data_IF_932314930891
#
_entry.id   IF_932314930891
#
_cell.length_a   1.000
_cell.length_b   1.000
_cell.length_c   1.000
_cell.angle_alpha   90.00
_cell.angle_beta   90.00
_cell.angle_gamma   90.00
#
_symmetry.space_group_name_H-M   'P 1'
#
loop_
_entity.id
_entity.type
_entity.pdbx_description
1 polymer ?
#
# COMPACT_ATOMS: atom_id res chain seq x y z
N UNK A 1 1.48 -14.29 15.51
CA UNK A 1 0.69 -13.88 14.92
C UNK A 1 1.26 -14.27 13.25
N UNK A 2 -0.32 -14.04 12.17
CA UNK A 2 0.27 -14.26 11.22
C UNK A 2 0.03 -13.11 10.35
N UNK A 3 1.21 -13.02 9.13
CA UNK A 3 1.17 -11.99 8.62
C UNK A 3 0.20 -11.23 7.41
N UNK A 4 0.72 -10.05 6.94
CA UNK A 4 -0.14 -9.90 6.45
C UNK A 4 -1.12 -10.27 5.04
N UNK A 5 -1.51 -9.89 4.47
CA UNK A 5 -2.01 -10.55 3.08
C UNK A 5 -1.12 -9.74 1.86
N UNK A 6 -0.82 -10.90 1.00
CA UNK A 6 -0.17 -10.23 -0.10
C UNK A 6 -0.35 -8.86 -0.74
N UNK A 7 -2.04 -8.90 -1.03
CA UNK A 7 -2.77 -7.66 -0.89
C UNK A 7 -2.35 -5.91 -0.80
N UNK A 8 -1.15 -6.21 0.31
CA UNK A 8 -0.52 -4.77 0.11
C UNK A 8 0.74 -4.63 -0.03
N UNK A 9 1.75 -6.23 -0.21
CA UNK A 9 2.37 -5.95 -1.48
C UNK A 9 2.31 -5.21 -2.58
N UNK A 10 3.31 -4.12 -2.80
CA UNK A 10 3.22 -3.46 -4.12
C UNK A 10 3.17 -4.42 -5.44
N UNK A 11 4.67 -5.14 -4.87
CA UNK A 11 4.63 -5.96 -6.29
C UNK A 11 3.21 -7.33 -6.73
N UNK A 12 2.36 -7.18 -5.61
CA UNK A 12 1.10 -8.24 -5.75
C UNK A 12 -0.18 -7.68 -6.26
N UNK A 13 -0.13 -6.36 -6.28
CA UNK A 13 -1.26 -5.57 -6.84
C UNK A 13 -1.01 -5.89 -8.53
N UNK A 14 -2.52 -5.54 -9.11
CA UNK A 14 -3.16 -5.85 -10.63
C UNK A 14 -3.95 -4.78 -10.50
N UNK A 15 -4.01 -4.74 -12.13
CA UNK A 15 -5.13 -3.82 -12.45
C UNK A 15 -6.79 -4.43 -12.37
N UNK A 16 -6.61 -5.60 -11.61
CA UNK A 16 -7.50 -6.43 -11.45
C UNK A 16 -7.94 -6.41 -9.79
N UNK A 17 -6.80 -6.01 -8.66
CA UNK A 17 -7.04 -5.75 -7.84
C UNK A 17 -8.08 -4.56 -7.18
N UNK A 18 -9.08 -5.21 -6.07
CA UNK A 18 -10.35 -4.19 -5.48
C UNK A 18 -9.83 -3.48 -4.44
N UNK A 19 -10.18 -1.87 -5.32
CA UNK A 19 -9.52 -0.68 -4.04
C UNK A 19 -10.32 -0.72 -3.10
N UNK A 20 -10.03 -0.49 -1.80
CA UNK A 20 -10.91 -0.26 -0.69
C UNK A 20 -10.79 1.08 -0.23
N UNK A 21 -11.34 1.28 0.82
CA UNK A 21 -11.84 3.08 1.34
C UNK A 21 -10.54 3.60 1.34
N UNK A 22 -9.50 3.22 2.50
CA UNK A 22 -8.24 2.97 2.65
C UNK A 22 -7.07 1.94 2.06
N UNK A 23 -5.91 2.35 1.45
CA UNK A 23 -5.01 1.40 1.44
C UNK A 23 -3.49 1.45 1.69
N UNK A 24 -3.44 0.17 2.32
CA UNK A 24 -1.63 0.85 3.02
C UNK A 24 -0.98 -0.36 2.15
N UNK A 25 -0.10 0.24 1.59
CA UNK A 25 0.73 -0.43 0.60
C UNK A 25 2.22 -0.40 1.19
N UNK A 26 2.41 -1.90 1.37
CA UNK A 26 4.49 -2.38 1.37
C UNK A 26 5.22 -1.84 0.47
N UNK A 27 5.85 -0.80 0.68
CA UNK A 27 6.75 -0.65 -0.66
C UNK A 27 7.88 -1.55 -0.56
N UNK A 28 9.01 -2.17 -1.67
CA UNK A 28 9.57 -3.11 -1.21
C UNK A 28 10.86 -2.90 -0.12
N UNK A 29 11.96 -3.96 0.22
CA UNK A 29 12.66 -3.70 1.20
C UNK A 29 12.37 -3.20 2.36
N UNK A 30 11.06 -3.28 2.97
CA UNK A 30 10.31 -3.25 3.89
C UNK A 30 10.28 -4.64 4.87
N UNK A 31 10.74 -4.97 6.10
CA UNK A 31 10.69 -5.91 6.87
C UNK A 31 9.52 -6.26 7.83
N UNK A 32 8.46 -6.19 6.85
CA UNK A 32 7.24 -6.88 7.96
C UNK A 32 7.28 -8.07 8.68
N UNK A 33 8.47 -9.36 8.41
CA UNK A 33 8.56 -10.50 8.95
C UNK A 33 9.21 -10.52 10.13
N UNK A 34 10.53 -9.23 10.00
CA UNK A 34 11.46 -8.94 11.24
C UNK A 34 10.09 -8.39 12.12
N UNK A 35 9.68 -7.25 11.86
CA UNK A 35 8.48 -6.70 12.77
C UNK A 35 7.97 -7.74 13.48
N UNK A 36 7.11 -8.68 12.42
CA UNK A 36 6.32 -9.63 13.52
C UNK A 36 6.99 -10.53 14.68
N UNK A 37 8.39 -10.94 14.23
CA UNK A 37 9.07 -11.64 14.97
C UNK A 37 9.47 -11.03 16.01
N UNK A 38 9.68 -9.43 16.27
CA UNK A 38 9.85 -8.44 17.24
C UNK A 38 8.64 -8.07 18.10
N UNK A 39 7.63 -8.06 17.85
CA UNK A 39 6.27 -8.04 18.02
C UNK A 39 6.38 -9.43 18.53
N UNK A 40 6.33 -10.72 18.78
CA UNK A 40 6.14 -12.07 19.00
C UNK A 40 6.65 -12.44 20.27
N UNK A 41 8.51 -11.32 20.12
CA UNK A 41 9.49 -11.48 21.16
C UNK A 41 8.97 -10.34 21.99
N UNK A 42 7.76 -9.54 22.10
CA UNK A 42 7.59 -8.88 23.13
C UNK A 42 8.77 -7.51 23.41
N UNK A 43 8.92 -7.55 22.19
CA UNK A 43 9.77 -6.30 21.96
C UNK A 43 9.09 -4.53 20.83
N UNK A 44 7.61 -5.18 20.66
CA UNK A 44 6.54 -4.19 19.89
C UNK A 44 6.34 -3.52 21.24
N UNK A 45 5.98 -2.40 21.24
CA UNK A 45 5.47 -1.05 21.96
C UNK A 45 3.71 -1.26 22.11
N UNK A 46 3.04 -1.62 22.78
CA UNK A 46 1.53 -1.48 22.53
C UNK A 46 1.02 -0.26 22.84
N UNK A 47 -0.07 0.20 21.84
CA UNK A 47 -0.64 1.24 21.67
C UNK A 47 -2.10 1.04 21.89
N UNK A 48 -2.63 1.68 23.30
CA UNK A 48 -3.70 1.13 24.28
C UNK A 48 -5.01 2.03 23.34
N UNK A 49 -4.97 3.39 22.94
CA UNK A 49 -5.99 4.30 22.79
C UNK A 49 -6.24 4.00 21.09
N UNK A 50 -5.13 3.57 20.39
CA UNK A 50 -5.15 3.19 18.95
C UNK A 50 -5.30 1.45 18.51
N UNK A 51 -5.37 0.55 19.40
CA UNK A 51 -5.21 -0.49 19.83
C UNK A 51 -4.38 -0.96 18.56
N UNK A 52 -3.22 -0.60 18.74
CA UNK A 52 -2.28 -1.08 17.60
C UNK A 52 -0.68 -1.27 18.37
N UNK A 53 0.58 -2.18 17.73
CA UNK A 53 1.68 -2.60 18.52
C UNK A 53 2.44 -1.32 17.31
N UNK A 54 3.47 -0.94 18.26
CA UNK A 54 4.10 0.02 17.53
C UNK A 54 5.45 -0.57 17.52
N UNK A 55 6.90 -0.90 16.63
CA UNK A 55 8.00 -1.60 16.17
C UNK A 55 9.11 -0.78 15.43
N UNK A 56 10.00 -0.53 15.08
CA UNK A 56 10.16 0.08 14.46
C UNK A 56 10.46 1.55 13.36
N UNK A 57 9.47 1.94 14.37
CA UNK A 57 8.45 3.06 13.67
C UNK A 57 7.53 3.22 12.72
N UNK A 58 6.80 1.45 12.30
CA UNK A 58 6.13 1.04 12.04
C UNK A 58 4.61 0.44 12.55
N UNK A 59 3.57 0.85 12.36
CA UNK A 59 2.36 0.60 13.14
C UNK A 59 1.53 -0.75 12.94
N UNK A 60 1.13 -1.15 13.69
CA UNK A 60 0.08 -2.64 13.04
C UNK A 60 -0.88 -2.92 13.64
N UNK A 61 -2.24 -2.90 13.12
CA UNK A 61 -3.12 -3.34 13.71
C UNK A 61 -3.13 -5.02 13.75
N UNK A 62 -3.86 -5.87 15.02
CA UNK A 62 -3.91 -7.36 15.17
C UNK A 62 -5.63 -7.57 14.97
N UNK A 63 -5.81 -8.18 13.87
CA UNK A 63 -7.31 -8.80 13.67
C UNK A 63 -7.73 -9.68 14.36
N UNK A 64 -8.95 -9.89 15.24
CA UNK A 64 -9.30 -10.86 15.82
C UNK A 64 -9.06 -12.38 15.32
N UNK A 65 -8.94 -12.55 13.72
CA UNK A 65 -8.00 -13.79 13.42
C UNK A 65 -6.91 -13.86 13.60
N UNK A 66 -5.90 -12.99 14.34
CA UNK A 66 -4.42 -13.12 14.08
C UNK A 66 -3.85 -12.47 13.20
N UNK A 67 -4.69 -12.19 12.00
CA UNK A 67 -3.59 -11.25 11.01
C UNK A 67 -3.17 -10.18 11.19
N UNK A 68 -2.06 -9.51 10.95
CA UNK A 68 -1.56 -8.64 11.15
C UNK A 68 -2.04 -7.67 9.77
N UNK A 69 -2.08 -6.57 10.45
CA UNK A 69 -2.73 -5.16 9.17
C UNK A 69 -2.20 -3.64 9.27
N UNK A 70 -1.00 -3.34 7.99
CA UNK A 70 -0.08 -2.88 8.13
C UNK A 70 -0.96 -1.13 8.13
N UNK A 71 -0.37 0.01 9.06
CA UNK A 71 -1.45 0.94 9.01
C UNK A 71 -0.35 2.25 8.78
N UNK A 72 0.95 2.23 9.59
CA UNK A 72 1.65 3.29 9.20
C UNK A 72 3.04 3.30 9.77
N UNK A 73 4.10 3.78 8.90
CA UNK A 73 5.31 4.30 9.64
C UNK A 73 6.36 4.09 7.84
N UNK A 74 7.92 3.65 8.06
CA UNK A 74 8.54 3.80 7.29
C UNK A 74 8.20 2.59 6.39
N UNK A 75 8.46 3.06 4.87
CA UNK A 75 7.82 1.73 4.03
C UNK A 75 6.32 1.44 3.76
N UNK A 76 5.80 2.15 4.18
CA UNK A 76 3.93 2.08 4.06
C UNK A 76 3.63 3.11 3.60
N UNK A 77 3.17 3.33 2.58
CA UNK A 77 2.10 4.46 1.85
C UNK A 77 0.66 4.14 2.13
N UNK A 78 -0.31 5.01 2.30
CA UNK A 78 -1.68 4.69 2.37
C UNK A 78 -2.08 5.71 1.21
N UNK A 79 -2.90 5.45 0.17
CA UNK A 79 -3.82 5.88 -0.56
C UNK A 79 -5.08 5.20 -0.57
N UNK A 80 -5.67 6.36 -0.54
CA UNK A 80 -7.09 6.37 -0.88
C UNK A 80 -7.65 5.74 -1.95
N UNK A 81 -9.03 5.80 -2.16
CA UNK A 81 -9.80 4.90 -3.03
C UNK A 81 -9.50 5.65 -4.61
N UNK A 82 -9.51 6.80 -4.99
CA UNK A 82 -9.43 7.00 -5.97
C UNK A 82 -7.51 6.79 -6.57
N UNK A 83 -6.90 7.66 -5.28
CA UNK A 83 -5.52 7.39 -5.73
C UNK A 83 -5.08 5.70 -6.14
N UNK A 84 -5.55 4.58 -5.16
CA UNK A 84 -5.23 3.35 -5.39
C UNK A 84 -6.00 2.93 -6.86
N UNK A 85 -7.10 3.42 -7.76
CA UNK A 85 -7.32 3.12 -8.96
C UNK A 85 -6.58 3.90 -10.03
N UNK A 86 -5.68 5.06 -9.66
CA UNK A 86 -4.50 5.51 -10.34
C UNK A 86 -4.07 4.44 -10.23
N UNK A 87 -3.28 4.20 -9.24
CA UNK A 87 -2.40 3.04 -9.26
C UNK A 87 -2.42 2.00 -10.16
N UNK A 88 -3.60 1.19 -9.80
CA UNK A 88 -4.20 0.06 -10.56
C UNK A 88 -4.05 0.55 -12.74
N UNK A 89 -4.87 1.62 -12.65
CA UNK A 89 -4.48 2.25 -14.13
C UNK A 89 -3.18 2.63 -14.75
N UNK A 90 -2.14 3.06 -14.05
CA UNK A 90 -0.75 2.73 -14.64
C UNK A 90 -0.50 1.63 -14.65
N UNK A 91 -0.72 0.79 -13.69
CA UNK A 91 0.11 -0.85 -13.96
C UNK A 91 -0.47 -1.80 -14.77
N UNK A 92 -1.88 -1.53 -15.75
CA UNK A 92 -2.56 -1.76 -16.42
C UNK A 92 -1.63 -1.44 -18.01
N UNK A 93 -1.76 -0.01 -18.16
CA UNK A 93 -1.07 0.59 -19.12
C UNK A 93 0.36 0.62 -19.55
N UNK A 94 0.87 -0.07 -18.27
CA UNK A 94 2.28 -0.84 -18.35
C UNK A 94 3.21 0.54 -18.06
N UNK A 95 2.68 1.38 -17.33
CA UNK A 95 3.17 3.03 -17.05
C UNK A 95 3.21 4.24 -17.93
N UNK A 96 2.35 3.75 -19.45
CA UNK A 96 1.92 4.80 -19.41
C UNK A 96 1.07 5.87 -19.35
N UNK A 97 1.46 6.86 -18.95
CA UNK A 97 0.60 7.90 -17.88
C UNK A 97 -0.62 8.98 -18.91
N UNK A 98 -0.06 8.83 -19.65
CA UNK A 98 -1.22 9.36 -21.20
C UNK A 98 -2.38 8.03 -21.40
N UNK A 99 -2.13 7.32 -21.69
CA UNK A 99 -2.84 6.31 -21.90
C UNK A 99 -4.10 5.78 -20.22
N UNK A 100 -3.05 6.01 -19.31
CA UNK A 100 -3.85 6.10 -18.12
C UNK A 100 -4.67 7.14 -17.97
N UNK A 101 -4.58 8.28 -18.36
CA UNK A 101 -5.04 9.27 -18.15
C UNK A 101 -6.34 9.60 -19.10
N UNK A 102 -6.26 8.87 -20.31
CA UNK A 102 -7.25 8.79 -20.83
C UNK A 102 -8.19 7.69 -20.61
N UNK A 103 -8.07 6.60 -20.01
CA UNK A 103 -8.81 5.81 -19.84
C UNK A 103 -9.12 6.31 -17.94
N UNK A 104 -8.70 6.71 -17.74
CA UNK A 104 -9.89 7.64 -16.55
C UNK A 104 -10.42 8.70 -16.80
N UNK A 105 -10.25 9.66 -17.68
CA UNK A 105 -11.07 10.39 -18.00
C UNK A 105 -12.53 11.10 -17.73
N UNK A 106 -12.83 9.43 -17.88
CA UNK A 106 -14.57 9.99 -17.74
C UNK A 106 -14.80 9.05 -16.30
N UNK A 107 -13.85 8.82 -15.59
CA UNK A 107 -14.36 8.99 -13.94
C UNK A 107 -14.38 9.79 -13.00
N UNK A 108 -15.80 10.56 -12.72
CA UNK A 108 -15.89 11.64 -12.22
C UNK A 108 -15.72 11.46 -10.76
N UNK A 109 -15.10 10.04 -10.26
CA UNK A 109 -14.54 10.05 -8.85
C UNK A 109 -12.58 10.32 -8.51
N UNK A 110 -11.55 10.86 -9.65
CA UNK A 110 -10.79 10.69 -9.94
C UNK A 110 -10.21 12.44 -10.27
N UNK A 111 -9.98 12.75 -9.55
CA UNK A 111 -8.88 14.60 -9.62
C UNK A 111 -7.44 14.50 -10.09
N UNK A 112 -7.42 15.89 -10.41
CA UNK A 112 -6.04 15.58 -10.49
C UNK A 112 -4.65 15.25 -9.33
N UNK A 113 -5.18 15.83 -8.07
CA UNK A 113 -4.55 15.41 -6.87
C UNK A 113 -4.27 13.92 -6.68
N UNK A 114 -4.96 13.06 -7.39
CA UNK A 114 -4.80 11.48 -6.90
C UNK A 114 -4.01 10.85 -7.65
N UNK A 115 -3.30 11.53 -8.85
CA UNK A 115 -2.11 10.75 -9.49
C UNK A 115 -0.84 10.75 -8.44
N UNK A 116 -0.32 12.19 -7.95
CA UNK A 116 0.81 12.05 -7.29
C UNK A 116 1.15 10.96 -6.64
N UNK A 117 0.29 11.07 -5.76
CA UNK A 117 0.61 9.31 -4.77
C UNK A 117 0.48 8.47 -5.19
N UNK A 118 -0.44 8.15 -6.47
CA UNK A 118 -0.45 6.66 -7.27
C UNK A 118 0.67 6.75 -7.76
N UNK A 119 1.41 7.52 -8.93
CA UNK A 119 2.53 7.72 -9.52
C UNK A 119 3.54 7.68 -8.40
N UNK A 120 3.95 8.21 -7.57
CA UNK A 120 4.98 7.54 -6.06
C UNK A 120 5.14 6.21 -5.77
N UNK A 121 4.02 5.68 -5.73
CA UNK A 121 4.12 4.09 -5.51
C UNK A 121 4.13 3.31 -6.45
N UNK A 122 3.69 4.17 -7.36
CA UNK A 122 3.95 3.16 -8.91
C UNK A 122 5.48 3.04 -9.33
N UNK A 123 6.02 4.09 -9.21
CA UNK A 123 7.69 4.02 -8.72
C UNK A 123 8.54 2.73 -8.66
N UNK A 124 7.80 2.20 -7.19
CA UNK A 124 8.09 0.83 -7.25
C UNK A 124 7.82 -0.29 -7.02
N UNK A 125 7.07 -0.19 -8.29
CA UNK A 125 6.15 -1.12 -8.93
C UNK A 125 7.19 -1.96 -9.59
N UNK A 126 6.85 -3.66 -9.49
CA UNK A 126 8.15 -4.52 -10.43
C UNK A 126 8.03 -4.35 -11.93
N UNK A 127 6.71 -3.56 -12.34
CA UNK A 127 6.73 -2.91 -13.80
C UNK A 127 6.90 -1.55 -14.53
N UNK A 128 7.51 -0.87 -13.20
CA UNK A 128 8.23 0.30 -13.59
C UNK A 128 9.68 0.64 -14.30
N UNK A 129 9.78 1.08 -15.75
CA UNK A 129 10.61 0.53 -16.52
C UNK A 129 11.79 2.24 -16.27
N UNK A 130 11.39 3.01 -15.79
CA UNK A 130 12.04 4.31 -15.61
C UNK A 130 11.24 5.42 -16.36
N UNK A 131 11.53 6.67 -16.25
CA UNK A 131 11.14 7.67 -17.24
C UNK A 131 12.16 7.37 -18.68
N UNK A 132 11.74 7.07 -19.81
CA UNK A 132 12.85 7.30 -20.75
C UNK A 132 13.02 8.33 -21.02
#
# INVERSE_FOLDING_TARGET
>A
MKPPNNRHNVNSIRPQSPPKNKNTIVLPGTDVLGDLAEISAGRGTWIEQANQYEVNGRRYIVESTGTVIPVSGPGFVNLSRPEYRVLKQLIGSGGDIDAAREALRRDPSISEADWQPALDVFKHHKSYRGEA
#
